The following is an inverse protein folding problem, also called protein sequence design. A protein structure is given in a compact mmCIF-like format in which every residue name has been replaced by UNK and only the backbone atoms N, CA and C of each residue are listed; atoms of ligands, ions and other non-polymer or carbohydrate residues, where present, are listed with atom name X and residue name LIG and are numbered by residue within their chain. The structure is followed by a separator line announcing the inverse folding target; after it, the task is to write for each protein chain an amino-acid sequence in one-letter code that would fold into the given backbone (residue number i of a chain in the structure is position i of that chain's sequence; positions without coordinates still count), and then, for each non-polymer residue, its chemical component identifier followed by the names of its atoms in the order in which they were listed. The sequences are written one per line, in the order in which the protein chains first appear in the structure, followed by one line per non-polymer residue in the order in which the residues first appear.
data_IF_404828372051
#
_entry.id   IF_404828372051
#
_cell.length_a   1.000
_cell.length_b   1.000
_cell.length_c   1.000
_cell.angle_alpha   90.00
_cell.angle_beta   90.00
_cell.angle_gamma   90.00
#
_symmetry.space_group_name_H-M   'P 1'
#
loop_
_entity.id
_entity.type
_entity.pdbx_description
1 polymer ?
#
# COMPACT_ATOMS: atom_id res chain seq x y z
N UNK A 1 -46.59 32.27 -5.37
CA UNK A 1 -45.78 30.88 -5.78
C UNK A 1 -44.90 30.77 -6.30
N UNK A 2 -43.94 31.28 -7.59
CA UNK A 2 -43.49 30.92 -8.16
C UNK A 2 -41.77 31.71 -7.41
N UNK A 3 -41.74 32.72 -6.08
CA UNK A 3 -40.56 33.08 -5.76
C UNK A 3 -40.51 32.17 -4.64
N UNK A 4 -41.23 31.09 -3.72
CA UNK A 4 -40.50 29.91 -3.29
C UNK A 4 -39.94 29.17 -3.75
N UNK A 5 -40.22 28.72 -4.75
CA UNK A 5 -39.34 27.10 -5.52
C UNK A 5 -37.86 28.34 -6.39
N UNK A 6 -37.54 29.13 -7.06
CA UNK A 6 -36.79 29.93 -7.11
C UNK A 6 -35.68 30.06 -5.86
N UNK A 7 -36.10 30.05 -4.70
CA UNK A 7 -35.23 30.32 -3.52
C UNK A 7 -34.94 28.87 -3.25
N UNK A 8 -35.91 27.95 -3.30
CA UNK A 8 -35.64 26.35 -2.39
C UNK A 8 -34.39 26.09 -3.61
N UNK A 9 -34.29 26.08 -4.76
CA UNK A 9 -33.39 25.64 -6.01
C UNK A 9 -31.98 26.70 -5.56
N UNK A 10 -32.02 27.94 -5.39
CA UNK A 10 -30.82 28.53 -5.00
C UNK A 10 -30.18 28.16 -3.63
N UNK A 11 -30.73 27.51 -2.69
CA UNK A 11 -30.65 27.44 -1.76
C UNK A 11 -29.79 26.30 -1.45
N UNK A 12 -30.53 25.17 -2.23
CA UNK A 12 -30.55 23.72 -2.41
C UNK A 12 -28.49 23.66 -3.31
N UNK A 13 -28.90 24.66 -4.84
CA UNK A 13 -27.51 24.73 -5.52
C UNK A 13 -26.12 25.40 -4.77
N UNK A 14 -26.61 26.16 -3.85
CA UNK A 14 -25.51 26.90 -3.10
C UNK A 14 -24.90 25.89 -2.10
N UNK A 15 -25.78 25.22 -1.04
CA UNK A 15 -25.65 24.50 -0.16
C UNK A 15 -24.77 22.70 -0.50
N UNK A 16 -24.78 22.25 -1.85
CA UNK A 16 -24.08 21.35 -2.22
C UNK A 16 -22.86 21.61 -3.48
N UNK A 17 -23.07 22.86 -4.09
CA UNK A 17 -21.77 23.31 -4.30
C UNK A 17 -20.77 24.01 -3.36
N UNK A 18 -21.43 24.35 -2.24
CA UNK A 18 -20.44 24.98 -0.75
C UNK A 18 -20.04 23.73 -0.54
N UNK A 19 -20.67 22.44 -0.08
CA UNK A 19 -20.22 21.41 0.94
C UNK A 19 -18.77 20.62 -0.35
N UNK A 20 -19.50 20.70 -1.44
CA UNK A 20 -18.32 20.44 -2.63
C UNK A 20 -16.81 20.86 -2.94
N UNK A 21 -17.34 22.28 -2.79
CA UNK A 21 -16.14 23.00 -2.79
C UNK A 21 -15.21 23.29 -1.28
N UNK A 22 -15.71 23.19 -0.23
CA UNK A 22 -15.15 22.70 1.33
C UNK A 22 -14.55 21.89 1.24
N UNK A 23 -15.23 20.65 0.54
CA UNK A 23 -14.39 19.36 0.39
C UNK A 23 -13.22 19.20 -0.45
N UNK A 24 -13.43 20.13 -1.72
CA UNK A 24 -11.71 20.23 -2.59
C UNK A 24 -11.38 21.59 -1.90
N UNK A 25 -11.46 22.36 -0.95
CA UNK A 25 -10.50 23.27 -0.11
C UNK A 25 -9.61 22.36 1.01
N UNK A 26 -10.54 21.28 1.69
CA UNK A 26 -9.43 20.70 2.52
C UNK A 26 -8.54 19.81 1.44
N UNK A 27 -8.36 19.63 0.33
CA UNK A 27 -7.05 19.39 -0.26
C UNK A 27 -6.32 19.85 -1.12
N UNK A 28 -6.00 21.14 -1.09
CA UNK A 28 -4.82 21.97 -1.66
C UNK A 28 -3.75 20.54 -2.80
N UNK A 29 -4.68 19.93 -2.71
CA UNK A 29 -3.51 18.69 -3.76
C UNK A 29 -3.31 18.60 -5.06
N UNK A 30 -3.70 19.84 -5.54
CA UNK A 30 -3.56 20.15 -7.01
C UNK A 30 -4.50 18.64 -7.99
N UNK A 31 -4.98 17.65 -7.31
CA UNK A 31 -5.86 17.01 -8.28
C UNK A 31 -6.86 16.41 -7.83
N UNK A 32 -7.86 15.97 -8.32
CA UNK A 32 -9.09 15.41 -8.09
C UNK A 32 -9.12 14.93 -6.23
N UNK A 33 -10.11 15.22 -5.44
CA UNK A 33 -9.94 14.28 -4.65
C UNK A 33 -9.90 12.88 -4.57
N UNK A 34 -11.22 12.15 -5.70
CA UNK A 34 -11.26 10.96 -5.63
C UNK A 34 -10.17 10.10 -5.75
N UNK A 35 -9.77 10.83 -6.92
CA UNK A 35 -7.71 10.38 -7.83
C UNK A 35 -7.29 10.20 -6.48
N UNK A 36 -7.30 11.49 -5.35
CA UNK A 36 -6.08 11.09 -4.00
C UNK A 36 -6.18 9.98 -3.36
N UNK A 37 -7.63 9.84 -2.85
CA UNK A 37 -7.87 8.94 -2.26
C UNK A 37 -8.54 7.37 -2.58
N UNK A 38 -8.41 7.14 -4.27
CA UNK A 38 -8.51 5.81 -4.84
C UNK A 38 -7.21 5.60 -5.11
N UNK A 39 -6.01 6.26 -5.41
CA UNK A 39 -4.55 6.08 -5.10
C UNK A 39 -3.79 5.61 -4.42
N UNK A 40 -4.15 6.27 -3.22
CA UNK A 40 -3.43 5.63 -1.67
C UNK A 40 -4.29 4.31 -1.73
N UNK A 41 -5.40 4.27 -1.47
CA UNK A 41 -5.66 3.06 -1.10
C UNK A 41 -5.66 2.06 -1.93
N UNK A 42 -5.48 2.03 -3.07
CA UNK A 42 -5.09 0.97 -3.95
C UNK A 42 -3.48 0.28 -3.84
N UNK A 43 -2.62 1.27 -3.61
CA UNK A 43 -1.25 1.56 -3.32
C UNK A 43 -1.36 0.58 -1.74
N UNK A 44 -2.15 1.47 -0.67
CA UNK A 44 -1.85 1.29 0.22
C UNK A 44 -2.34 -0.53 0.30
N UNK A 45 -3.34 -0.63 -0.23
CA UNK A 45 -3.78 -2.52 -0.42
C UNK A 45 -2.27 -3.78 -0.74
N UNK A 46 -1.63 -2.87 -2.26
CA UNK A 46 -0.85 -3.31 -2.61
C UNK A 46 0.17 -3.90 -1.55
N UNK A 47 0.31 -2.79 -0.77
CA UNK A 47 1.62 -2.79 0.35
C UNK A 47 1.27 -4.13 1.37
N UNK A 48 -0.03 -3.72 2.02
CA UNK A 48 -0.68 -5.35 3.00
C UNK A 48 -0.40 -6.18 2.41
N UNK A 49 -0.65 -6.36 0.87
CA UNK A 49 -0.72 -7.90 0.14
C UNK A 49 0.78 -8.02 -0.27
N UNK A 50 1.51 -7.35 -0.06
CA UNK A 50 3.46 -7.61 -0.55
C UNK A 50 3.77 -8.13 1.31
N UNK A 51 3.65 -7.29 2.76
CA UNK A 51 3.58 -7.94 3.73
C UNK A 51 3.43 -9.20 3.91
N UNK A 52 1.51 -9.46 3.52
CA UNK A 52 1.52 -10.90 3.78
C UNK A 52 1.46 -11.81 2.80
N UNK A 53 2.00 -11.89 1.85
CA UNK A 53 1.78 -12.81 0.71
C UNK A 53 3.18 -13.68 0.87
N UNK A 54 4.23 -13.71 1.72
CA UNK A 54 5.04 -14.80 2.16
C UNK A 54 4.81 -15.47 3.14
N UNK A 55 3.87 -15.22 4.29
CA UNK A 55 2.91 -15.98 4.99
C UNK A 55 1.69 -16.76 4.57
N UNK A 56 0.89 -15.94 3.44
CA UNK A 56 -0.25 -16.88 2.85
C UNK A 56 0.82 -17.78 2.18
N UNK A 57 1.79 -17.78 1.04
CA UNK A 57 1.71 -18.23 0.24
C UNK A 57 2.40 -19.81 0.95
N UNK A 58 3.31 -20.02 1.63
CA UNK A 58 3.55 -20.88 3.18
C UNK A 58 2.59 -21.52 3.63
N UNK A 59 1.56 -20.90 4.07
CA UNK A 59 0.29 -21.15 4.45
C UNK A 59 -0.54 -22.16 3.48
N UNK A 60 -1.02 -21.57 2.20
CA UNK A 60 -1.78 -22.49 1.63
C UNK A 60 -0.95 -23.65 1.12
N UNK A 61 0.75 -23.94 0.73
CA UNK A 61 1.64 -25.21 0.56
C UNK A 61 2.05 -25.70 2.18
N UNK A 62 1.23 -25.33 3.07
CA UNK A 62 1.29 -26.57 4.76
C UNK A 62 1.27 -27.93 4.11
N UNK A 63 0.03 -28.27 3.43
CA UNK A 63 -0.06 -29.59 3.03
C UNK A 63 0.83 -30.30 1.87
N UNK A 64 1.85 -29.41 1.65
CA UNK A 64 2.73 -29.81 0.46
C UNK A 64 4.48 -30.25 1.07
N UNK A 65 4.79 -29.12 1.65
CA UNK A 65 5.88 -28.71 1.87
C UNK A 65 6.42 -30.17 3.16
N UNK A 66 5.21 -30.42 3.85
CA UNK A 66 5.53 -31.80 4.50
C UNK A 66 5.78 -33.15 3.95
N UNK A 67 5.34 -33.31 2.83
CA UNK A 67 5.37 -34.59 1.86
C UNK A 67 6.20 -34.54 1.00
N UNK A 68 6.81 -33.25 0.44
CA UNK A 68 7.78 -33.19 -1.18
C UNK A 68 8.58 -32.23 -0.48
N UNK A 69 10.10 -32.43 -0.77
CA UNK A 69 11.56 -32.14 -0.86
C UNK A 69 11.50 -31.10 -2.27
N UNK A 70 11.29 -29.74 -1.83
CA UNK A 70 11.87 -28.90 -2.96
C UNK A 70 12.23 -27.48 -2.42
N UNK A 71 12.71 -26.82 -2.92
CA UNK A 71 13.36 -25.65 -2.80
C UNK A 71 12.05 -24.60 -2.23
N UNK A 72 12.32 -24.53 -1.01
CA UNK A 72 11.24 -23.59 -0.06
C UNK A 72 10.89 -22.26 -0.49
N UNK A 73 12.07 -21.59 -0.86
CA UNK A 73 12.36 -19.85 -1.72
C UNK A 73 11.58 -20.59 -2.89
N UNK A 74 10.90 -21.73 -3.83
CA UNK A 74 9.66 -21.18 -4.63
C UNK A 74 8.63 -20.55 -4.11
N UNK A 75 8.11 -21.34 -2.96
CA UNK A 75 6.77 -20.70 -2.28
C UNK A 75 6.69 -18.79 -2.11
N UNK A 76 7.43 -18.36 -1.81
CA UNK A 76 7.60 -16.91 -1.53
C UNK A 76 7.74 -16.14 -3.31
N UNK A 77 8.55 -17.04 -4.15
CA UNK A 77 8.32 -16.70 -5.58
C UNK A 77 7.16 -16.51 -6.20
N UNK A 78 6.46 -18.00 -5.48
CA UNK A 78 4.61 -17.91 -5.85
C UNK A 78 4.30 -16.71 -5.66
N UNK A 79 4.33 -17.21 -4.49
CA UNK A 79 3.44 -15.80 -3.33
C UNK A 79 3.92 -13.76 -4.19
N UNK A 80 4.79 -13.87 -4.52
CA UNK A 80 5.49 -12.79 -5.08
C UNK A 80 4.62 -12.95 -6.93
N UNK A 81 4.86 -13.90 -7.64
CA UNK A 81 4.14 -13.99 -9.02
C UNK A 81 2.60 -13.10 -8.29
N UNK A 82 1.44 -14.77 -7.55
CA UNK A 82 0.66 -14.18 -7.08
C UNK A 82 0.29 -12.56 -7.09
N UNK A 83 0.92 -12.13 -6.25
CA UNK A 83 0.83 -10.45 -5.60
C UNK A 83 0.86 -10.08 -7.18
N UNK A 84 1.88 -9.44 -7.37
CA UNK A 84 2.25 -9.29 -8.91
C UNK A 84 0.88 -9.65 -10.03
N UNK A 85 0.24 -10.42 -10.21
CA UNK A 85 -0.65 -10.41 -10.57
C UNK A 85 -2.16 -9.81 -10.21
N UNK A 86 -2.33 -10.07 -9.07
CA UNK A 86 -3.67 -9.79 -8.33
C UNK A 86 -2.92 -7.87 -8.02
N UNK A 87 -1.72 -7.54 -8.16
CA UNK A 87 -1.57 -5.55 -8.37
C UNK A 87 -1.93 -5.41 -9.69
N UNK A 88 -1.68 -6.34 -10.93
CA UNK A 88 -1.64 -5.77 -12.06
C UNK A 88 -3.18 -4.97 -12.44
N UNK A 89 -4.28 -5.86 -11.78
CA UNK A 89 -5.95 -5.30 -11.97
C UNK A 89 -6.06 -4.09 -11.27
N UNK A 90 -5.19 -3.79 -9.87
CA UNK A 90 -5.35 -2.66 -9.60
C UNK A 90 -5.17 -1.85 -10.19
N UNK A 91 -3.70 -2.10 -10.48
CA UNK A 91 -2.80 -1.02 -12.07
C UNK A 91 -4.02 -0.41 -12.84
N UNK A 92 -4.34 -1.54 -13.65
CA UNK A 92 -5.48 -1.25 -14.69
C UNK A 92 -6.42 -0.48 -13.99
N UNK A 93 -6.93 -0.66 -13.11
CA UNK A 93 -7.95 0.31 -12.26
C UNK A 93 -7.96 0.92 -12.00
N UNK A 94 -6.45 2.17 -11.77
CA UNK A 94 -5.40 2.79 -10.98
C UNK A 94 -5.49 4.00 -12.41
N UNK A 95 -5.03 3.44 -13.26
CA UNK A 95 -4.77 4.16 -14.44
C UNK A 95 -5.90 4.73 -15.23
N UNK A 96 -6.80 3.89 -15.32
CA UNK A 96 -8.06 3.79 -16.21
C UNK A 96 -8.96 5.18 -15.19
N UNK A 97 -8.67 4.89 -13.65
CA UNK A 97 -9.24 6.05 -13.07
C UNK A 97 -8.59 7.36 -13.26
N UNK A 98 -7.28 7.46 -13.09
CA UNK A 98 -6.95 8.62 -13.16
C UNK A 98 -6.87 9.26 -14.65
N UNK A 99 -7.28 8.66 -15.94
CA UNK A 99 -7.16 9.17 -16.80
C UNK A 99 -9.18 9.78 -17.37
N UNK A 100 -9.74 9.17 -16.23
CA UNK A 100 -11.30 9.21 -16.40
C UNK A 100 -11.63 10.83 -15.75
N UNK A 101 -10.78 10.86 -15.01
CA UNK A 101 -10.32 11.92 -13.58
C UNK A 101 -9.73 13.45 -14.36
N UNK A 102 -9.69 13.38 -15.95
CA UNK A 102 -8.79 14.18 -16.74
C UNK A 102 -7.21 14.66 -16.24
N UNK A 103 -6.75 13.61 -15.48
CA UNK A 103 -5.35 14.13 -15.04
C UNK A 103 -4.40 13.64 -15.94
N UNK A 104 -3.90 14.79 -16.80
CA UNK A 104 -2.93 14.04 -18.09
C UNK A 104 -1.98 12.89 -17.88
N UNK A 105 -1.71 12.50 -18.81
CA UNK A 105 -0.36 12.06 -19.04
C UNK A 105 0.98 12.75 -19.12
N UNK A 106 1.56 12.30 -17.72
CA UNK A 106 3.11 12.65 -17.23
C UNK A 106 3.77 11.64 -17.23
N UNK A 107 5.30 11.87 -17.50
CA UNK A 107 6.53 11.33 -17.90
C UNK A 107 6.68 10.47 -16.69
N UNK A 108 6.23 11.40 -15.20
CA UNK A 108 6.25 10.14 -14.62
C UNK A 108 6.09 9.10 -14.33
N UNK A 109 5.09 8.23 -15.13
CA UNK A 109 4.06 7.59 -15.32
C UNK A 109 4.78 6.25 -15.43
N UNK A 110 5.68 6.76 -16.54
CA UNK A 110 7.46 5.77 -16.82
C UNK A 110 8.04 4.97 -15.50
N UNK A 111 8.31 5.85 -14.55
CA UNK A 111 8.53 5.43 -13.11
C UNK A 111 7.64 4.75 -12.11
N UNK A 112 6.55 4.62 -12.16
CA UNK A 112 5.28 3.88 -11.35
C UNK A 112 5.42 2.43 -11.12
N UNK A 113 5.65 1.74 -12.28
CA UNK A 113 6.27 0.53 -12.13
C UNK A 113 7.51 0.14 -11.26
N UNK A 114 8.53 0.44 -11.71
CA UNK A 114 10.16 1.01 -10.85
C UNK A 114 9.46 1.14 -8.96
N UNK A 115 9.21 2.20 -9.18
CA UNK A 115 8.62 2.82 -7.50
C UNK A 115 7.43 1.55 -7.21
N UNK A 116 6.96 1.31 -7.75
CA UNK A 116 5.54 -0.35 -7.04
C UNK A 116 6.82 -0.83 -6.92
N UNK A 117 7.67 -1.63 -8.08
CA UNK A 117 8.22 -3.02 -7.02
C UNK A 117 9.31 -2.65 -5.83
N UNK A 118 9.90 -1.37 -5.85
CA UNK A 118 10.58 -1.03 -4.43
C UNK A 118 9.36 -1.19 -3.08
N UNK A 119 8.36 -0.67 -3.89
CA UNK A 119 6.94 -1.12 -2.26
C UNK A 119 6.86 -2.50 -2.28
N UNK A 120 6.60 -3.02 -3.06
CA UNK A 120 6.40 -4.80 -3.51
C UNK A 120 8.00 -5.20 -2.88
N UNK A 121 8.94 -4.94 -2.77
CA UNK A 121 10.02 -5.16 -2.13
C UNK A 121 10.12 -4.92 -0.66
N UNK A 122 9.79 -3.96 -0.40
CA UNK A 122 9.81 -3.34 1.23
C UNK A 122 8.52 -4.00 1.93
N UNK A 123 7.69 -4.63 1.10
CA UNK A 123 6.36 -4.76 1.99
C UNK A 123 6.68 -6.74 1.66
N UNK A 124 7.60 -7.43 1.13
CA UNK A 124 7.60 -8.58 0.90
C UNK A 124 8.96 -8.80 2.31
N UNK A 125 9.89 -7.61 2.24
CA UNK A 125 11.09 -8.16 3.29
C UNK A 125 10.36 -8.11 4.84
N UNK A 126 9.96 -6.90 5.03
CA UNK A 126 8.85 -7.23 6.62
C UNK A 126 8.09 -8.48 6.31
N UNK A 127 7.51 -9.13 5.23
CA UNK A 127 6.51 -10.13 5.56
C UNK A 127 7.58 -11.21 5.71
N UNK A 128 8.57 -11.41 5.09
CA UNK A 128 9.57 -12.26 4.95
C UNK A 128 10.13 -12.64 6.52
N UNK A 129 10.28 -11.62 7.12
CA UNK A 129 11.08 -11.21 8.89
C UNK A 129 10.00 -11.05 9.50
N UNK A 130 8.51 -11.59 9.35
CA UNK A 130 7.55 -12.31 10.51
C UNK A 130 6.99 -13.13 10.07
N UNK A 131 6.98 -13.88 8.88
CA UNK A 131 6.72 -15.12 8.41
C UNK A 131 6.99 -16.53 9.07
N UNK A 132 8.13 -16.49 9.44
CA UNK A 132 8.14 -17.82 10.42
C UNK A 132 7.79 -17.62 12.04
N UNK A 133 7.54 -16.36 12.59
CA UNK A 133 6.48 -16.04 14.09
C UNK A 133 5.31 -16.41 13.47
N UNK A 134 4.73 -15.87 12.19
CA UNK A 134 3.51 -15.71 11.79
C UNK A 134 2.79 -17.36 11.80
N UNK A 135 3.69 -17.95 11.39
CA UNK A 135 3.44 -19.46 11.10
C UNK A 135 3.48 -19.97 12.47
N UNK A 136 4.37 -19.48 13.67
CA UNK A 136 3.89 -20.81 14.66
C UNK A 136 2.71 -20.06 15.39
N UNK A 137 2.47 -18.78 15.72
CA UNK A 137 1.80 -18.36 16.33
C UNK A 137 0.82 -17.35 15.65
N UNK A 138 -0.75 -18.06 14.86
CA UNK A 138 -1.79 -17.46 14.41
C UNK A 138 -2.36 -15.91 15.07
N UNK A 139 -1.97 -15.90 15.98
CA UNK A 139 -2.28 -14.33 16.34
C UNK A 139 -1.68 -13.15 15.72
N UNK A 140 -0.05 -13.67 15.90
CA UNK A 140 1.15 -12.57 15.66
C UNK A 140 0.66 -12.24 14.04
N UNK A 141 -0.13 -12.92 13.14
CA UNK A 141 -0.75 -12.56 11.95
C UNK A 141 -2.27 -11.64 11.80
N UNK A 142 -2.90 -12.05 13.10
CA UNK A 142 -4.09 -11.02 13.50
C UNK A 142 -3.31 -9.72 13.84
N UNK A 143 -2.82 -9.76 14.59
CA UNK A 143 -2.01 -8.69 15.22
C UNK A 143 -1.17 -7.82 14.07
N UNK A 144 -0.54 -8.58 13.28
CA UNK A 144 -0.23 -8.03 12.31
C UNK A 144 -1.38 -6.82 11.48
N UNK A 145 -2.33 -7.74 10.94
CA UNK A 145 -3.56 -7.16 10.30
C UNK A 145 -3.89 -6.06 11.42
N UNK A 146 -4.36 -6.09 12.08
CA UNK A 146 -4.98 -4.88 13.25
C UNK A 146 -3.56 -3.48 13.32
N UNK A 147 -2.06 -3.86 13.48
CA UNK A 147 -1.48 -3.08 13.14
C UNK A 147 -1.30 -2.26 11.81
N UNK A 148 -1.57 -2.93 11.92
CA UNK A 148 -1.29 -1.85 9.62
C UNK A 148 -2.79 -1.57 9.29
N UNK A 149 -3.75 -1.82 10.36
CA UNK A 149 -4.97 -1.41 9.54
C UNK A 149 -5.11 0.20 10.67
N UNK A 150 -4.12 0.27 11.65
CA UNK A 150 -4.09 1.32 12.63
C UNK A 150 -2.96 2.30 12.03
N UNK A 151 -1.91 1.58 11.01
CA UNK A 151 -0.76 2.49 10.52
C UNK A 151 -1.52 3.19 9.42
N UNK A 152 -2.23 2.51 8.96
CA UNK A 152 -3.35 3.11 7.80
C UNK A 152 -3.43 4.90 8.16
N UNK A 153 -4.12 4.44 8.88
CA UNK A 153 -4.91 5.99 10.14
C UNK A 153 -3.48 7.03 10.08
N UNK A 154 -2.40 6.49 10.54
CA UNK A 154 -1.18 7.34 10.43
C UNK A 154 -0.40 7.88 9.48
N UNK A 155 -0.93 7.10 8.46
CA UNK A 155 0.16 7.51 6.65
C UNK A 155 -1.32 8.38 5.94
N UNK A 156 -0.76 9.02 5.05
CA UNK A 156 -1.78 9.81 4.78
C UNK A 156 -2.09 9.19 3.27
N UNK A 157 -2.95 8.12 3.46
CA UNK A 157 -3.74 7.41 1.79
C UNK A 157 -4.74 8.22 1.61
N UNK A 158 -5.76 8.73 2.71
CA UNK A 158 -7.06 9.23 2.09
C UNK A 158 -7.21 10.96 2.40
N UNK A 159 -6.11 11.09 3.36
CA UNK A 159 -6.27 12.54 4.10
C UNK A 159 -4.63 13.35 3.42
N UNK A 160 -4.99 14.20 3.24
CA UNK A 160 -3.59 15.33 3.65
C UNK A 160 -2.71 15.23 4.65
N UNK A 161 -1.36 15.28 4.55
CA UNK A 161 -0.46 15.78 5.82
C UNK A 161 -1.20 17.27 6.40
N UNK A 162 -1.22 17.61 7.56
CA UNK A 162 -1.58 18.55 8.28
C UNK A 162 -0.46 19.40 7.69
N UNK A 163 -0.33 21.11 7.91
CA UNK A 163 0.35 22.07 7.61
C UNK A 163 0.86 21.93 8.75
N UNK A 164 0.73 22.12 10.17
CA UNK A 164 1.38 22.04 11.41
C UNK A 164 0.57 21.02 12.57
N UNK A 165 1.00 20.93 13.19
CA UNK A 165 1.43 20.01 14.79
C UNK A 165 1.89 18.62 14.67
N UNK A 166 1.63 17.80 16.13
CA UNK A 166 2.32 16.77 16.05
C UNK A 166 1.73 15.75 15.17
N UNK A 167 0.39 16.01 14.64
CA UNK A 167 0.59 14.64 13.46
C UNK A 167 1.31 15.00 12.42
N UNK A 168 1.88 16.01 11.97
CA UNK A 168 2.92 16.31 10.78
C UNK A 168 4.22 15.35 11.17
N UNK A 169 4.85 15.40 12.08
CA UNK A 169 5.83 14.83 12.62
C UNK A 169 5.60 13.66 12.49
N UNK A 170 4.52 12.67 13.13
CA UNK A 170 3.63 11.21 13.22
C UNK A 170 4.17 10.73 11.55
N UNK A 171 3.33 11.82 10.49
CA UNK A 171 3.05 11.19 9.44
C UNK A 171 4.60 11.17 8.40
N UNK A 172 5.25 12.60 8.76
CA UNK A 172 6.08 12.68 7.91
C UNK A 172 7.43 11.59 8.56
N UNK A 173 7.84 11.17 9.58
CA UNK A 173 8.37 10.13 9.86
C UNK A 173 8.14 8.73 9.85
N UNK A 174 6.93 8.36 9.24
CA UNK A 174 6.09 6.87 9.03
C UNK A 174 6.93 6.68 7.65
N UNK A 175 7.38 5.46 7.90
CA UNK A 175 8.07 4.84 6.71
C UNK A 175 7.17 4.69 5.47
N UNK A 176 5.46 4.26 5.83
CA UNK A 176 4.76 3.94 4.84
C UNK A 176 3.96 5.36 3.99
N UNK A 177 4.41 6.34 4.88
CA UNK A 177 4.06 8.00 4.32
C UNK A 177 4.89 8.14 3.06
N UNK A 178 6.39 7.84 3.03
CA UNK A 178 7.23 8.01 1.89
C UNK A 178 6.72 7.54 0.82
N UNK A 179 6.64 6.25 0.90
CA UNK A 179 5.88 5.03 0.36
C UNK A 179 4.49 4.99 -0.63
N UNK A 180 3.71 5.43 -0.09
CA UNK A 180 2.41 5.78 -0.58
C UNK A 180 2.21 7.35 -1.35
N UNK A 181 3.01 8.15 -0.88
CA UNK A 181 3.50 9.49 -1.20
C UNK A 181 4.23 9.40 -2.62
N UNK A 182 4.99 8.89 -2.70
CA UNK A 182 6.10 8.51 -3.68
C UNK A 182 5.82 8.36 -5.06
N UNK A 183 4.43 6.89 -4.81
CA UNK A 183 4.35 6.49 -5.55
C UNK A 183 2.83 6.95 -6.55
N UNK A 184 2.36 7.61 -5.39
CA UNK A 184 1.49 8.44 -6.05
C UNK A 184 1.69 9.46 -6.49
N UNK A 185 3.21 10.44 -6.15
CA UNK A 185 3.62 11.61 -7.30
C UNK A 185 3.98 11.28 -8.83
N UNK A 186 4.49 9.66 -8.81
CA UNK A 186 4.22 9.24 -10.05
C UNK A 186 3.23 8.76 -11.02
N UNK A 187 2.08 8.58 -10.43
CA UNK A 187 0.87 8.48 -10.96
C UNK A 187 0.48 9.89 -11.50
N UNK A 188 0.32 11.01 -10.74
CA UNK A 188 -0.61 11.84 -10.91
C UNK A 188 0.18 13.10 -11.39
N UNK A 189 1.70 12.82 -11.47
CA UNK A 189 2.89 14.04 -11.85
C UNK A 189 2.90 14.71 -10.76
N UNK A 190 3.06 14.79 -10.02
CA UNK A 190 3.17 15.59 -8.40
C UNK A 190 4.62 15.68 -8.47
N UNK A 191 5.04 16.33 -6.99
CA UNK A 191 6.53 16.59 -6.85
C UNK A 191 6.82 15.77 -5.92
N UNK A 192 8.09 15.14 -5.77
CA UNK A 192 8.53 14.03 -4.58
C UNK A 192 8.84 14.83 -3.25
N UNK A 193 7.88 15.09 -2.85
CA UNK A 193 8.50 15.16 -1.05
C UNK A 193 9.11 14.55 -0.73
N UNK A 194 9.46 12.99 -0.47
CA UNK A 194 9.58 12.13 0.06
C UNK A 194 10.76 11.16 -0.48
N UNK A 195 10.81 11.53 -1.76
CA UNK A 195 11.85 10.96 -2.36
C UNK A 195 13.27 10.26 -2.13
N UNK A 196 13.94 11.08 -1.39
CA UNK A 196 15.35 10.74 -0.69
C UNK A 196 14.86 9.86 0.50
N UNK A 197 13.96 9.76 0.81
CA UNK A 197 13.43 9.04 2.17
C UNK A 197 12.99 7.35 1.46
N UNK A 198 12.23 7.49 0.70
CA UNK A 198 12.07 6.21 -0.52
C UNK A 198 12.66 5.50 -1.18
N UNK A 199 14.35 6.56 -1.01
CA UNK A 199 15.28 5.87 -1.74
C UNK A 199 15.84 5.22 -1.17
N UNK A 200 15.87 5.81 0.41
CA UNK A 200 16.55 5.13 1.75
C UNK A 200 16.12 4.36 2.04
N UNK A 201 14.70 4.01 2.54
CA UNK A 201 13.62 2.84 2.64
C UNK A 201 14.05 1.70 1.65
N UNK A 202 13.97 1.46 0.36
CA UNK A 202 13.80 1.13 -0.60
C UNK A 202 15.21 0.36 -0.70
N UNK A 203 17.18 1.23 -0.13
CA UNK A 203 17.68 0.64 -0.13
C UNK A 203 18.66 -0.54 1.28
N UNK A 204 17.93 0.03 2.26
CA UNK A 204 17.88 -0.60 3.21
C UNK A 204 16.91 -2.26 2.49
N UNK A 205 15.77 -2.18 2.52
CA UNK A 205 14.85 -3.01 2.44
C UNK A 205 15.40 -4.21 1.26
N UNK A 206 16.34 -3.59 0.46
CA UNK A 206 16.83 -4.39 -0.36
C UNK A 206 17.87 -5.86 0.48
N UNK A 207 18.74 -5.12 1.48
CA UNK A 207 19.55 -5.55 1.97
C UNK A 207 18.29 -6.88 3.05
N UNK A 208 17.37 -6.15 3.68
CA UNK A 208 16.56 -6.80 4.55
C UNK A 208 15.47 -7.94 4.00
N UNK A 209 15.58 -7.82 2.58
CA UNK A 209 14.73 -8.83 1.76
C UNK A 209 15.61 -9.63 1.52
N UNK A 210 16.72 -9.79 1.43
CA UNK A 210 17.78 -11.02 1.21
C UNK A 210 18.17 -11.84 2.95
N UNK A 211 18.07 -10.85 3.84
CA UNK A 211 18.50 -11.26 5.53
C UNK A 211 16.84 -12.14 5.79
N UNK A 212 15.94 -11.33 5.10
CA UNK A 212 14.80 -12.46 5.52
C UNK A 212 14.84 -13.67 4.82
N UNK A 213 15.19 -13.77 3.80
CA UNK A 213 15.27 -14.95 2.40
C UNK A 213 15.64 -15.68 3.83
N UNK A 214 17.38 -15.40 4.01
CA UNK A 214 18.16 -16.19 5.42
C UNK A 214 17.62 -17.18 5.94
N UNK A 215 16.67 -16.00 6.93
CA UNK A 215 15.99 -16.32 8.15
C UNK A 215 14.65 -17.10 7.64
N UNK A 216 14.21 -17.09 6.62
CA UNK A 216 13.09 -17.50 6.10
C UNK A 216 13.32 -19.42 5.90
N UNK A 217 14.78 -19.00 5.20
CA UNK A 217 15.53 -20.87 4.33
C UNK A 217 15.49 -21.72 5.96
N UNK A 218 16.06 -20.77 6.81
CA UNK A 218 16.70 -21.88 8.09
C UNK A 218 15.33 -21.77 8.91
N UNK A 219 14.45 -21.16 8.88
CA UNK A 219 13.46 -21.44 10.01
C UNK A 219 12.28 -22.30 9.35
N UNK A 220 12.62 -22.43 8.54
CA UNK A 220 10.75 -22.87 7.68
C UNK A 220 11.07 -24.54 8.10
N UNK A 221 12.23 -25.49 7.87
CA UNK A 221 12.37 -26.75 8.07
C UNK A 221 12.42 -26.93 9.72
N UNK A 222 12.21 -26.39 10.32
CA UNK A 222 12.02 -26.24 11.87
C UNK A 222 10.94 -26.37 12.28
N UNK A 223 10.00 -25.51 11.38
CA UNK A 223 8.36 -24.99 11.88
C UNK A 223 7.51 -25.82 11.52
N UNK A 224 8.07 -26.67 9.91
CA UNK A 224 7.68 -28.07 9.29
C UNK A 224 8.02 -29.18 10.33
N UNK A 225 8.72 -29.26 11.07
CA UNK A 225 8.64 -30.82 12.01
C UNK A 225 8.35 -30.22 12.68
N UNK A 226 7.88 -28.98 13.22
CA UNK A 226 7.04 -29.17 14.53
C UNK A 226 5.48 -28.70 14.47
N UNK A 227 4.93 -28.44 13.07
CA UNK A 227 3.85 -28.73 12.48
C UNK A 227 3.35 -30.27 12.24
N UNK A 228 4.16 -30.84 11.91
CA UNK A 228 3.49 -32.99 11.50
C UNK A 228 4.31 -33.46 12.40
N UNK A 229 4.44 -32.89 14.11
CA UNK A 229 4.27 -33.71 14.84
C UNK A 229 3.12 -33.60 16.23
#
# INVERSE_FOLDING_TARGET
FQAEDGIRDLVRSRGLGDVYKRQISLTDTGIPYPVYAFSGTLIWSIIIEAINSPTSATNAARGIISKINFPKEALILSGIYKLCFNSMVKIILLILFVFAFGVGFHWSLLLFPITLLIAIMVGTAIGLLITPIGLLYSDVSRLLTMGLSLIMYATPVVYVIPKTGILKTIMELNPFTALVSTIRATVTGQEYEFLSFFMVLGSISFVLFFVGLMIYRVSIPVIVERLSA
#
